data_IF_266620491181
#
_entry.id   IF_266620491181
#
_cell.length_a   1.000
_cell.length_b   1.000
_cell.length_c   1.000
_cell.angle_alpha   90.00
_cell.angle_beta   90.00
_cell.angle_gamma   90.00
#
_symmetry.space_group_name_H-M   'P 1'
#
loop_
_entity.id
_entity.type
_entity.pdbx_description
1 polymer ?
#
# COMPACT_ATOMS: atom_id res chain seq x y z
N UNK A 1 32.43 13.65 2.86
CA UNK A 1 31.98 11.86 2.81
C UNK A 1 33.18 11.08 2.63
N UNK A 2 33.76 10.21 4.04
CA UNK A 2 34.71 9.73 3.66
C UNK A 2 34.26 8.00 4.85
N UNK A 3 33.26 8.07 4.92
CA UNK A 3 33.25 6.57 6.08
C UNK A 3 31.81 6.09 5.74
N UNK A 4 32.02 5.52 4.05
CA UNK A 4 31.08 4.57 3.85
C UNK A 4 31.60 3.53 3.01
N UNK A 5 32.52 2.37 3.85
CA UNK A 5 33.42 0.95 3.49
C UNK A 5 32.29 -0.05 2.61
N UNK A 6 30.95 0.26 2.56
CA UNK A 6 30.12 -0.50 1.82
C UNK A 6 28.37 -0.13 2.38
N UNK A 7 28.16 0.29 0.91
CA UNK A 7 26.32 0.58 0.90
C UNK A 7 25.65 -0.69 0.48
N UNK A 8 24.31 -0.33 0.80
CA UNK A 8 23.10 -1.38 0.33
C UNK A 8 22.07 -0.36 -0.45
N UNK A 9 21.68 -0.82 -1.76
CA UNK A 9 20.70 -0.02 -2.35
C UNK A 9 19.50 -0.96 -2.80
N UNK A 10 18.64 -0.48 -2.28
CA UNK A 10 17.29 -1.66 -2.11
C UNK A 10 16.09 -0.91 -3.01
N UNK A 11 15.74 -1.35 -3.99
CA UNK A 11 14.53 -0.83 -4.89
C UNK A 11 13.42 -1.76 -4.47
N UNK A 12 12.41 -0.99 -4.24
CA UNK A 12 11.50 -1.20 -3.52
C UNK A 12 9.75 -0.82 -4.26
N UNK A 13 8.98 -1.15 -4.20
CA UNK A 13 7.34 -0.94 -4.47
C UNK A 13 7.09 -1.61 -6.33
N UNK A 14 6.66 -0.92 -6.87
CA UNK A 14 6.08 -2.11 -8.31
C UNK A 14 7.28 -1.80 -9.25
N UNK A 15 8.34 -0.68 -9.10
CA UNK A 15 9.94 -0.64 -9.30
C UNK A 15 10.38 -2.13 -9.17
N UNK A 16 10.42 -2.66 -8.31
CA UNK A 16 11.02 -3.89 -7.40
C UNK A 16 10.72 -4.71 -8.51
N UNK A 17 9.39 -4.69 -9.10
CA UNK A 17 8.60 -6.08 -9.65
C UNK A 17 8.89 -5.66 -11.31
N UNK A 18 9.39 -4.88 -11.82
CA UNK A 18 9.61 -4.68 -13.12
C UNK A 18 10.53 -5.70 -13.54
N UNK A 19 10.56 -5.71 -14.46
CA UNK A 19 12.01 -6.77 -15.79
C UNK A 19 13.03 -6.07 -15.53
N UNK A 20 13.00 -4.45 -15.92
CA UNK A 20 14.34 -3.70 -15.64
C UNK A 20 14.70 -3.14 -14.10
N UNK A 21 14.81 -3.82 -13.05
CA UNK A 21 14.59 -3.39 -11.75
C UNK A 21 16.24 -4.02 -11.35
N UNK A 22 16.60 -5.20 -12.21
CA UNK A 22 17.95 -5.57 -12.34
C UNK A 22 18.83 -4.74 -13.09
N UNK A 23 18.60 -4.33 -13.92
CA UNK A 23 19.14 -3.30 -14.89
C UNK A 23 19.70 -1.80 -14.07
N UNK A 24 18.38 -1.50 -13.73
CA UNK A 24 18.65 -0.14 -12.41
C UNK A 24 19.80 -0.64 -11.32
N UNK A 25 19.50 -1.11 -10.70
CA UNK A 25 20.22 -1.98 -9.73
C UNK A 25 21.60 -2.47 -9.57
N UNK A 26 21.62 -3.10 -11.04
CA UNK A 26 23.27 -3.44 -11.61
C UNK A 26 23.64 -1.65 -12.19
N UNK A 27 23.30 -0.57 -13.17
CA UNK A 27 23.83 0.65 -13.09
C UNK A 27 24.13 1.05 -12.07
N UNK A 28 23.33 1.31 -10.57
CA UNK A 28 23.75 1.98 -10.17
C UNK A 28 24.92 1.55 -8.78
N UNK A 29 24.73 0.05 -8.76
CA UNK A 29 26.17 -0.65 -8.49
C UNK A 29 27.88 -0.46 -8.54
N UNK A 30 27.21 -0.37 -10.63
CA UNK A 30 28.32 -0.50 -11.02
C UNK A 30 29.20 0.92 -10.88
N UNK A 31 28.47 2.20 -10.64
CA UNK A 31 29.58 3.16 -11.40
C UNK A 31 29.85 3.36 -9.62
N UNK A 32 29.59 2.45 -8.57
CA UNK A 32 30.36 3.16 -7.02
C UNK A 32 30.86 2.20 -6.01
N UNK A 33 31.10 0.93 -6.92
CA UNK A 33 31.80 -0.54 -6.63
C UNK A 33 32.14 -1.03 -5.65
N UNK A 34 31.03 -0.05 -4.22
CA UNK A 34 30.96 -0.50 -2.96
C UNK A 34 29.56 -0.83 -2.20
N UNK A 35 28.57 -0.98 -3.59
CA UNK A 35 27.02 -1.25 -3.10
C UNK A 35 26.83 -2.40 -3.55
N UNK A 36 25.86 -3.21 -2.50
CA UNK A 36 25.41 -4.33 -2.52
C UNK A 36 23.41 -3.75 -3.34
N UNK A 37 23.05 -4.36 -4.35
CA UNK A 37 22.07 -3.95 -4.55
C UNK A 37 20.93 -5.09 -4.99
N UNK A 38 19.59 -4.92 -4.44
CA UNK A 38 18.80 -6.05 -3.97
C UNK A 38 17.38 -5.40 -4.03
N UNK A 39 16.42 -6.29 -4.94
CA UNK A 39 15.05 -5.90 -4.26
C UNK A 39 14.26 -6.51 -3.31
N UNK A 40 13.75 -6.01 -2.66
CA UNK A 40 12.91 -5.96 -1.94
C UNK A 40 11.78 -6.94 -1.83
N UNK A 41 11.11 -8.07 -1.23
CA UNK A 41 10.24 -8.53 -1.52
C UNK A 41 9.04 -8.00 -0.01
N UNK A 42 7.55 -8.36 -0.38
CA UNK A 42 6.71 -7.59 0.53
C UNK A 42 6.93 -6.76 1.69
N UNK A 43 6.96 -8.35 2.09
CA UNK A 43 6.95 -8.44 4.12
C UNK A 43 8.01 -7.43 3.93
N UNK A 44 9.63 -7.35 3.48
CA UNK A 44 10.36 -6.40 3.65
C UNK A 44 10.08 -5.22 3.40
N UNK A 45 9.78 -4.57 2.37
CA UNK A 45 8.98 -3.19 2.35
C UNK A 45 7.70 -2.60 3.38
N UNK A 46 7.12 -3.55 3.76
CA UNK A 46 6.33 -3.30 4.74
C UNK A 46 6.60 -2.68 5.85
N UNK A 47 7.67 -3.37 6.33
CA UNK A 47 9.27 -3.38 7.27
C UNK A 47 9.53 -2.39 7.09
N UNK A 48 10.45 -2.30 5.95
CA UNK A 48 11.28 -0.66 5.97
C UNK A 48 10.07 0.48 5.76
N UNK A 49 9.02 0.72 5.05
CA UNK A 49 8.08 1.38 5.59
C UNK A 49 7.40 2.00 6.67
N UNK A 50 7.24 1.01 7.77
CA UNK A 50 6.48 1.18 8.64
C UNK A 50 8.10 1.93 9.55
N UNK A 51 9.12 1.22 9.53
CA UNK A 51 10.58 1.72 10.14
C UNK A 51 10.71 3.46 9.74
N UNK A 52 10.32 3.68 8.49
CA UNK A 52 10.64 5.22 7.88
C UNK A 52 9.73 6.16 8.02
N UNK A 53 8.32 5.59 8.86
CA UNK A 53 7.30 6.47 9.02
C UNK A 53 6.69 6.91 9.80
N UNK A 54 8.06 6.51 11.13
CA UNK A 54 8.95 6.85 12.41
C UNK A 54 7.69 6.45 13.76
N UNK A 55 6.46 5.77 12.91
CA UNK A 55 5.59 4.96 14.20
C UNK A 55 6.32 3.82 14.53
N UNK A 56 7.67 3.55 14.54
CA UNK A 56 7.90 2.24 15.20
C UNK A 56 8.83 3.13 16.60
N UNK A 57 9.14 3.73 16.21
CA UNK A 57 9.75 5.22 18.04
C UNK A 57 8.76 5.72 18.00
N UNK A 58 7.94 6.28 17.45
CA UNK A 58 6.26 6.31 18.23
C UNK A 58 5.93 5.32 19.31
N UNK A 59 5.55 4.26 19.05
CA UNK A 59 5.60 2.72 19.86
C UNK A 59 6.40 2.56 20.76
N UNK A 60 7.79 2.56 20.56
CA UNK A 60 8.85 2.43 21.86
C UNK A 60 8.40 3.73 22.39
N UNK A 61 8.33 5.35 22.68
CA UNK A 61 7.88 6.01 23.57
C UNK A 61 6.88 6.22 24.20
N UNK A 62 5.55 5.43 23.35
CA UNK A 62 4.28 5.37 23.94
C UNK A 62 3.80 4.19 24.56
N UNK A 63 4.55 3.37 24.53
CA UNK A 63 4.60 1.94 24.81
C UNK A 63 3.43 1.17 23.70
N UNK A 64 2.39 2.02 23.23
CA UNK A 64 1.22 2.06 22.24
C UNK A 64 1.68 0.69 21.07
N UNK A 65 0.76 -0.15 20.68
CA UNK A 65 0.67 -1.04 19.68
C UNK A 65 0.40 -0.58 18.69
N UNK A 66 0.98 0.04 17.21
CA UNK A 66 0.70 0.91 16.19
C UNK A 66 0.10 0.10 14.89
N UNK A 67 -0.78 0.28 13.88
CA UNK A 67 -0.80 -1.04 12.34
C UNK A 67 -0.54 0.47 11.96
N UNK A 68 0.69 0.91 11.41
CA UNK A 68 0.78 1.71 9.84
C UNK A 68 0.38 0.66 8.52
N UNK A 69 -0.49 1.27 7.60
CA UNK A 69 -1.12 0.74 6.51
C UNK A 69 -0.43 1.75 5.31
N UNK A 70 0.75 1.51 4.15
CA UNK A 70 1.16 2.33 3.51
C UNK A 70 0.48 2.22 1.87
N UNK A 71 -0.57 2.68 2.15
CA UNK A 71 -1.32 3.03 0.68
C UNK A 71 -0.98 3.55 -0.77
N UNK A 72 -0.26 2.59 -1.38
CA UNK A 72 0.38 2.44 -2.69
C UNK A 72 -0.10 2.36 -3.80
N UNK A 73 -0.25 2.83 -5.00
CA UNK A 73 -0.81 2.65 -6.34
C UNK A 73 -0.72 1.22 -6.90
N UNK A 74 -0.44 0.69 -6.58
CA UNK A 74 -0.42 -0.85 -6.80
C UNK A 74 -1.25 -2.00 -5.31
N UNK A 75 -0.71 -1.60 -3.88
CA UNK A 75 -0.74 -2.41 -3.39
C UNK A 75 -0.72 -1.46 -2.23
N UNK A 76 -0.79 -2.41 -0.96
CA UNK A 76 -0.98 -1.34 0.68
C UNK A 76 -0.22 -2.61 1.60
N UNK A 77 0.47 -2.01 1.97
CA UNK A 77 1.83 -2.35 2.93
C UNK A 77 1.13 -2.01 4.57
N UNK A 78 0.47 -3.37 5.00
CA UNK A 78 0.32 -3.55 6.24
C UNK A 78 1.15 -3.81 7.40
N UNK A 79 1.80 -2.90 8.51
CA UNK A 79 2.54 -3.28 9.30
C UNK A 79 2.33 -3.09 10.51
N UNK A 80 2.58 -3.87 11.78
CA UNK A 80 2.20 -3.70 13.21
C UNK A 80 3.50 -2.99 14.26
N UNK A 81 3.89 -1.93 15.02
CA UNK A 81 4.70 -1.87 15.85
C UNK A 81 4.50 -1.87 17.01
N UNK A 82 5.02 -2.76 17.95
CA UNK A 82 4.92 -3.02 19.57
C UNK A 82 6.24 -2.63 20.28
N UNK A 83 5.79 -2.07 21.41
CA UNK A 83 6.97 -1.47 21.97
C UNK A 83 8.72 -1.62 20.95
N UNK A 84 8.66 -0.61 20.28
CA UNK A 84 9.65 -0.26 19.36
C UNK A 84 9.85 -1.59 18.22
N UNK A 85 9.83 -2.49 18.02
CA UNK A 85 9.54 -3.64 16.90
C UNK A 85 8.50 -3.51 16.16
N UNK A 86 8.91 -4.01 15.05
CA UNK A 86 8.24 -4.29 14.04
C UNK A 86 8.05 -6.25 14.09
N UNK A 87 6.30 -5.98 14.57
CA UNK A 87 5.84 -7.33 15.35
C UNK A 87 5.55 -8.38 14.36
N UNK A 88 5.22 -7.73 13.06
CA UNK A 88 4.33 -8.44 11.98
C UNK A 88 4.21 -7.47 10.63
N UNK A 89 4.05 -8.36 9.43
CA UNK A 89 4.19 -7.75 8.12
C UNK A 89 2.96 -8.10 7.45
N UNK A 90 1.95 -7.71 6.35
CA UNK A 90 1.17 -8.28 4.98
C UNK A 90 1.43 -7.35 4.63
N UNK A 91 0.85 -7.88 3.39
CA UNK A 91 0.46 -6.44 1.78
C UNK A 91 -0.28 -7.10 1.14
N UNK A 92 -1.47 -6.39 0.39
CA UNK A 92 -2.29 -6.77 -0.54
C UNK A 92 -2.77 -6.31 -1.63
N UNK A 93 -2.82 -6.72 -3.02
CA UNK A 93 -3.29 -6.24 -4.10
C UNK A 93 -4.32 -4.54 -3.83
N UNK A 94 -4.67 -3.91 -2.99
CA UNK A 94 -5.07 -2.67 -2.94
C UNK A 94 -4.23 -1.98 -3.19
N UNK A 95 -4.73 -0.60 -4.26
CA UNK A 95 -4.31 0.41 -4.23
C UNK A 95 -4.71 1.40 -5.04
N UNK A 96 -4.33 2.43 -5.30
CA UNK A 96 -4.66 3.51 -6.23
C UNK A 96 -4.86 3.70 -7.68
N UNK A 97 -3.76 3.00 -8.16
CA UNK A 97 -3.58 3.22 -9.86
C UNK A 97 -3.95 1.47 -10.82
N UNK A 98 -4.79 0.73 -9.74
CA UNK A 98 -5.18 -0.77 -9.71
C UNK A 98 -6.35 -0.49 -11.48
N UNK A 99 -6.88 0.13 -11.35
CA UNK A 99 -8.66 0.33 -12.62
C UNK A 99 -7.85 2.27 -12.75
N UNK A 100 -7.26 2.07 -14.31
CA UNK A 100 -7.11 3.59 -14.76
C UNK A 100 -8.35 4.12 -16.22
N UNK A 101 -9.06 4.81 -15.41
CA UNK A 101 -10.55 5.75 -15.90
C UNK A 101 -9.90 7.27 -16.73
N UNK A 102 -10.10 7.41 -18.26
CA UNK A 102 -9.80 8.95 -18.24
C UNK A 102 -11.35 9.70 -17.60
N UNK A 103 -10.99 11.04 -18.00
CA UNK A 103 -12.00 11.81 -18.12
C UNK A 103 -13.78 11.21 -18.12
N UNK A 104 -13.80 10.96 -19.48
CA UNK A 104 -14.90 10.18 -20.12
C UNK A 104 -15.47 8.73 -19.41
N UNK A 105 -14.78 8.50 -18.05
CA UNK A 105 -15.17 7.35 -17.74
C UNK A 105 -14.26 6.38 -18.63
N UNK A 106 -13.46 6.20 -19.78
CA UNK A 106 -12.90 5.41 -20.69
C UNK A 106 -12.05 4.53 -19.96
N UNK A 107 -12.01 2.95 -20.22
CA UNK A 107 -10.65 2.63 -19.56
C UNK A 107 -9.81 2.79 -20.29
N UNK A 108 -8.22 2.85 -19.65
CA UNK A 108 -7.25 3.00 -20.21
C UNK A 108 -6.36 1.98 -19.61
N UNK A 109 -6.48 1.58 -18.67
CA UNK A 109 -5.85 0.51 -17.65
C UNK A 109 -6.37 -0.19 -16.69
N UNK A 110 -6.03 -1.67 -16.67
CA UNK A 110 -7.02 -2.90 -15.90
C UNK A 110 -6.01 -3.58 -15.42
N UNK A 111 -5.30 -3.74 -14.20
CA UNK A 111 -4.34 -4.22 -13.50
C UNK A 111 -4.90 -5.64 -13.07
N UNK A 112 -4.70 -6.80 -13.14
CA UNK A 112 -4.90 -8.37 -12.52
C UNK A 112 -5.55 -8.25 -11.87
N UNK A 113 -5.39 -7.77 -10.44
CA UNK A 113 -6.36 -7.73 -9.08
C UNK A 113 -7.77 -6.96 -9.20
N UNK A 114 -7.33 -6.01 -10.55
CA UNK A 114 -9.44 -5.48 -10.42
C UNK A 114 -10.25 -6.34 -11.49
N UNK A 115 -8.97 -7.52 -12.63
CA UNK A 115 -9.91 -8.18 -13.05
C UNK A 115 -10.70 -9.18 -12.19
N UNK A 116 -10.16 -9.62 -11.29
CA UNK A 116 -10.67 -10.38 -10.62
C UNK A 116 -11.45 -10.26 -9.45
N UNK A 117 -11.78 -8.79 -9.69
CA UNK A 117 -12.92 -7.68 -8.66
C UNK A 117 -14.41 -8.07 -9.74
N UNK A 118 -14.39 -7.63 -11.26
CA UNK A 118 -14.31 -7.44 -11.96
C UNK A 118 -15.22 -8.77 -12.02
N UNK A 119 -14.47 -9.88 -12.12
CA UNK A 119 -14.86 -11.32 -12.01
C UNK A 119 -16.06 -11.76 -11.10
N UNK A 120 -15.71 -11.62 -9.93
CA UNK A 120 -16.80 -11.92 -8.46
C UNK A 120 -17.71 -10.46 -8.79
N UNK A 121 -17.75 -9.35 -9.03
CA UNK A 121 -19.11 -8.56 -9.64
C UNK A 121 -19.73 -9.28 -10.71
N UNK A 122 -19.30 -10.14 -11.29
CA UNK A 122 -19.75 -10.36 -12.97
C UNK A 122 -19.60 -9.02 -13.73
N UNK A 123 -19.02 -8.52 -13.41
CA UNK A 123 -18.45 -7.54 -14.34
C UNK A 123 -17.56 -7.63 -15.54
N UNK A 124 -18.09 -7.26 -16.96
CA UNK A 124 -17.10 -8.12 -17.99
C UNK A 124 -16.72 -6.75 -18.71
N UNK A 125 -15.82 -5.90 -18.45
CA UNK A 125 -15.23 -4.31 -18.97
C UNK A 125 -12.92 -4.65 -19.49
N UNK A 126 -13.06 -4.23 -20.89
CA UNK A 126 -12.17 -4.46 -21.58
C UNK A 126 -11.73 -3.02 -21.21
N UNK A 127 -9.91 -2.75 -21.73
CA UNK A 127 -9.60 -1.24 -22.27
C UNK A 127 -10.39 -0.74 -23.58
N UNK A 128 -10.40 0.60 -23.73
CA UNK A 128 -11.05 1.28 -24.11
C UNK A 128 -12.95 1.02 -24.13
N UNK A 129 -13.15 0.03 -23.34
CA UNK A 129 -14.86 0.84 -22.85
C UNK A 129 -15.58 1.79 -21.55
N UNK A 130 -16.24 2.02 -21.71
CA UNK A 130 -16.50 3.10 -21.03
C UNK A 130 -17.65 2.36 -19.73
N UNK A 131 -16.97 2.63 -18.62
CA UNK A 131 -17.34 2.00 -17.66
C UNK A 131 -18.51 3.16 -16.96
N UNK A 132 -19.57 2.65 -16.32
CA UNK A 132 -20.56 3.66 -15.71
C UNK A 132 -19.77 3.56 -14.14
N UNK A 133 -20.19 4.87 -13.62
CA UNK A 133 -19.35 5.61 -12.58
C UNK A 133 -19.95 4.91 -11.37
N UNK A 134 -21.08 4.33 -11.46
CA UNK A 134 -21.59 3.22 -10.52
C UNK A 134 -20.75 2.11 -10.64
N UNK A 135 -20.23 1.53 -11.40
CA UNK A 135 -19.08 0.09 -11.40
C UNK A 135 -18.32 0.33 -10.81
N UNK A 136 -17.51 1.69 -11.21
CA UNK A 136 -16.14 2.11 -10.53
C UNK A 136 -15.99 2.33 -8.86
N UNK A 137 -17.38 3.07 -8.96
CA UNK A 137 -17.47 2.90 -6.96
C UNK A 137 -17.86 1.51 -6.26
N UNK A 138 -18.60 0.68 -7.40
CA UNK A 138 -18.48 -0.75 -6.39
C UNK A 138 -16.86 -1.68 -6.30
N UNK A 139 -16.34 -1.31 -7.23
CA UNK A 139 -15.08 -1.97 -7.13
C UNK A 139 -14.17 -1.37 -6.58
N UNK A 140 -13.93 0.20 -6.53
CA UNK A 140 -13.48 0.77 -5.39
C UNK A 140 -13.89 0.34 -3.87
N UNK A 141 -15.18 0.11 -3.73
CA UNK A 141 -15.91 -0.18 -2.54
C UNK A 141 -15.33 -1.40 -2.21
N UNK A 142 -14.97 -2.71 -3.17
CA UNK A 142 -14.59 -3.93 -2.92
C UNK A 142 -13.18 -3.80 -2.18
N UNK A 143 -12.68 -2.93 -2.57
CA UNK A 143 -10.72 -2.68 -2.37
C UNK A 143 -10.96 -1.85 -0.82
N UNK A 144 -11.74 -0.98 -0.66
CA UNK A 144 -11.55 -0.84 0.73
C UNK A 144 -12.46 -1.89 1.74
N UNK A 145 -13.08 -2.33 1.33
CA UNK A 145 -13.85 -3.85 1.93
C UNK A 145 -12.92 -4.62 2.45
N UNK A 146 -12.38 -5.05 1.68
CA UNK A 146 -10.92 -6.01 1.44
C UNK A 146 -10.01 -5.38 2.12
N UNK A 147 -9.49 -4.21 1.72
CA UNK A 147 -7.94 -3.74 3.02
C UNK A 147 -8.97 -3.82 4.42
N UNK A 148 -9.84 -2.92 4.85
CA UNK A 148 -10.86 -3.05 5.75
C UNK A 148 -10.40 -4.40 6.91
N UNK A 149 -10.92 -5.07 5.82
CA UNK A 149 -10.92 -6.85 6.76
C UNK A 149 -9.63 -7.22 6.97
N UNK A 150 -9.07 -7.44 6.50
CA UNK A 150 -7.52 -7.61 6.44
C UNK A 150 -6.90 -6.90 7.76
N UNK A 151 -7.07 -5.95 7.52
CA UNK A 151 -6.28 -4.55 8.82
C UNK A 151 -7.35 -5.10 10.08
N UNK A 152 -8.36 -5.91 9.95
CA UNK A 152 -8.89 -6.70 11.55
C UNK A 152 -8.52 -8.21 11.85
N UNK A 153 -7.99 -8.81 10.69
CA UNK A 153 -7.50 -10.57 10.83
C UNK A 153 -7.37 -10.88 9.61
N UNK A 154 -7.26 -12.08 9.66
CA UNK A 154 -7.27 -12.73 8.51
C UNK A 154 -8.44 -12.25 7.38
N UNK A 155 -7.98 -12.87 6.06
CA UNK A 155 -8.71 -12.45 5.06
C UNK A 155 -10.20 -13.83 5.32
N UNK A 156 -10.78 -13.35 4.86
CA UNK A 156 -11.95 -14.50 5.06
C UNK A 156 -12.79 -14.25 3.54
N UNK A 157 -13.26 -13.33 2.93
CA UNK A 157 -13.52 -12.98 2.03
C UNK A 157 -13.39 -13.81 0.55
N UNK A 158 -14.01 -13.64 -0.30
CA UNK A 158 -13.24 -14.63 -1.03
C UNK A 158 -12.62 -13.37 -2.09
N UNK A 159 -13.23 -11.74 -2.58
CA UNK A 159 -12.27 -11.06 -2.66
C UNK A 159 -11.09 -11.05 -2.09
N UNK A 160 -11.10 -10.51 -0.69
CA UNK A 160 -9.81 -10.10 0.32
C UNK A 160 -8.61 -11.70 -0.43
N UNK A 161 -9.39 -12.74 -0.14
CA UNK A 161 -8.30 -14.26 -0.37
C UNK A 161 -7.70 -13.57 -1.53
N UNK A 162 -8.34 -13.63 -2.38
CA UNK A 162 -7.69 -13.26 -4.19
C UNK A 162 -7.13 -12.50 -3.98
N UNK A 163 -6.90 -11.27 -3.36
CA UNK A 163 -6.13 -9.94 -3.38
C UNK A 163 -4.80 -9.90 -2.47
N UNK A 164 -4.55 -10.86 -1.85
CA UNK A 164 -3.47 -10.99 -0.30
C UNK A 164 -2.17 -11.32 -1.17
N UNK A 165 -1.19 -10.87 -1.33
CA UNK A 165 0.12 -10.65 -1.80
C UNK A 165 1.06 -11.71 -1.18
N UNK A 166 0.99 -11.36 0.29
CA UNK A 166 1.76 -12.41 1.48
C UNK A 166 0.76 -13.14 2.27
N UNK A 167 1.30 -13.73 3.61
CA UNK A 167 0.16 -14.30 4.47
C UNK A 167 -0.57 -13.20 5.26
N UNK A 168 -1.45 -13.33 6.16
CA UNK A 168 -2.52 -12.60 7.26
C UNK A 168 -1.45 -11.78 7.82
N UNK A 169 -1.96 -10.95 8.30
CA UNK A 169 -1.50 -9.81 9.26
C UNK A 169 -1.76 -10.98 10.59
N UNK A 170 -0.64 -11.08 11.82
CA UNK A 170 -0.85 -11.50 13.08
C UNK A 170 -1.06 -10.66 14.29
N UNK A 171 -2.75 -10.63 14.15
CA UNK A 171 -2.66 -9.61 15.12
C UNK A 171 -2.88 -9.98 16.83
N UNK A 172 -1.93 -10.38 17.32
CA UNK A 172 -1.41 -10.71 18.89
C UNK A 172 -1.49 -10.14 19.58
N UNK A 173 -1.79 -8.95 19.63
CA UNK A 173 -1.66 -7.76 20.40
C UNK A 173 -3.05 -6.36 20.04
N UNK A 174 -3.49 -6.10 21.21
CA UNK A 174 -4.85 -5.00 20.51
C UNK A 174 -3.88 -4.00 20.28
N UNK A 175 -4.67 -3.69 19.19
CA UNK A 175 -4.09 -2.24 18.68
C UNK A 175 -4.66 -0.75 18.74
N UNK A 176 -3.99 -0.31 19.35
CA UNK A 176 -4.27 1.05 20.03
C UNK A 176 -4.72 2.32 18.81
N UNK A 177 -4.04 2.55 17.82
CA UNK A 177 -4.14 3.17 16.87
C UNK A 177 -3.62 3.09 15.82
N UNK A 178 -4.05 3.35 14.26
CA UNK A 178 -3.86 3.10 13.34
C UNK A 178 -3.21 4.55 12.29
N UNK A 179 -2.01 4.20 11.08
CA UNK A 179 -1.68 5.27 10.61
C UNK A 179 -1.49 4.96 8.98
N UNK A 180 -1.85 5.63 8.43
CA UNK A 180 -1.99 5.96 6.83
C UNK A 180 -0.76 6.75 6.39
N UNK A 181 -0.36 6.02 5.51
CA UNK A 181 0.95 6.62 4.72
C UNK A 181 0.79 6.39 3.23
N UNK A 182 1.75 7.12 1.99
CA UNK A 182 2.13 6.55 1.00
C UNK A 182 1.39 7.64 0.21
N UNK A 183 1.69 7.55 -1.00
CA UNK A 183 0.96 8.70 -1.78
C UNK A 183 -0.50 8.70 -1.98
N UNK A 184 -1.11 7.26 -1.86
CA UNK A 184 -2.81 7.19 -1.99
C UNK A 184 -3.41 7.42 -0.55
N UNK A 185 -2.56 7.56 0.50
CA UNK A 185 -3.37 7.91 1.68
C UNK A 185 -3.32 9.69 1.91
N UNK A 186 -2.53 10.24 0.77
CA UNK A 186 -2.80 11.65 1.05
C UNK A 186 -5.02 12.43 1.17
N UNK A 187 -5.09 11.36 0.08
CA UNK A 187 -6.57 11.42 -0.09
C UNK A 187 -7.55 11.41 1.40
N UNK A 188 -6.78 10.23 2.01
CA UNK A 188 -7.67 10.74 3.41
C UNK A 188 -7.24 11.39 3.99
N UNK A 189 -6.67 12.07 4.26
CA UNK A 189 -6.51 13.57 5.26
C UNK A 189 -7.13 14.76 4.62
N UNK A 190 -6.53 15.13 3.23
CA UNK A 190 -7.57 16.19 2.46
C UNK A 190 -8.78 15.95 2.30
N UNK A 191 -9.69 15.18 3.04
CA UNK A 191 -11.17 14.78 3.43
C UNK A 191 -11.29 15.46 4.95
N UNK A 192 -10.25 16.05 5.47
CA UNK A 192 -10.88 16.34 6.95
C UNK A 192 -10.74 17.79 6.63
N UNK A 193 -9.85 18.44 6.03
CA UNK A 193 -9.43 20.12 5.73
C UNK A 193 -10.96 20.89 5.55
N UNK A 194 -12.13 19.80 4.51
CA UNK A 194 -13.02 20.38 3.82
C UNK A 194 -14.12 20.61 4.77
N UNK A 195 -13.99 19.70 6.23
CA UNK A 195 -14.93 20.31 7.89
C UNK A 195 -14.80 21.13 8.50
N UNK A 196 -13.39 21.57 8.76
CA UNK A 196 -13.22 22.45 9.52
C UNK A 196 -13.41 23.68 8.88
N UNK A 197 -13.43 23.97 7.36
CA UNK A 197 -13.64 25.08 6.83
C UNK A 197 -15.08 25.95 6.27
N UNK A 198 -15.68 25.14 6.86
CA UNK A 198 -17.21 25.17 6.81
C UNK A 198 -17.91 25.68 8.18
N UNK A 199 -17.23 25.70 9.98
CA UNK A 199 -17.82 26.34 10.65
C UNK A 199 -17.58 27.10 11.48
N UNK A 200 -16.67 28.09 10.69
CA UNK A 200 -16.24 29.27 10.88
C UNK A 200 -16.71 30.77 10.61
N UNK A 201 -17.81 30.31 9.19
CA UNK A 201 -18.31 31.84 9.09
C UNK A 201 -19.66 31.81 9.28
N UNK A 202 -20.18 31.59 10.68
CA UNK A 202 -21.32 31.63 11.38
C UNK A 202 -21.37 32.44 12.75
N UNK A 203 -20.21 33.08 13.01
CA UNK A 203 -20.18 34.06 14.64
C UNK A 203 -19.62 35.29 13.45
#
# INVERSE_FOLDING_TARGET
>A
PEMVDTGAVIVTGETAKKENAAEIVKKLSSESGKFVSASAGPNFESTLGIMGSGIVEQSKRTQKNLMNIDLGGGTSNIAIASKGDVFSTSCINVGGRLLGIDKDLKIWRIDEPTEWIMKELKMSYSLGDIIPEEDVLKIAKEYAKALFEVMRGPAISKIAKLLMMTDDIKILVPIDSYSFSGGVAEMIYDTEVDKESNETSNL
#
